data_IF_796824721762
#
_entry.id   IF_796824721762
#
_cell.length_a   1.000
_cell.length_b   1.000
_cell.length_c   1.000
_cell.angle_alpha   90.00
_cell.angle_beta   90.00
_cell.angle_gamma   90.00
#
_symmetry.space_group_name_H-M   'P 1'
#
loop_
_entity.id
_entity.type
_entity.pdbx_description
1 polymer ?
#
# COMPACT_ATOMS: atom_id res chain seq x y z
N UNK A 1 19.77 5.74 19.06
CA UNK A 1 18.43 5.21 19.26
C UNK A 1 18.19 4.27 18.31
N UNK A 2 16.80 3.17 18.11
CA UNK A 2 16.62 2.60 17.29
C UNK A 2 15.53 3.13 16.16
N UNK A 3 15.49 4.09 16.34
CA UNK A 3 14.45 5.00 15.35
C UNK A 3 15.46 5.53 14.07
N UNK A 4 15.08 4.62 12.60
CA UNK A 4 15.79 4.59 11.52
C UNK A 4 15.41 6.26 11.02
N UNK A 5 14.50 6.49 11.91
CA UNK A 5 13.95 8.16 10.63
C UNK A 5 13.55 7.28 9.58
N UNK A 6 12.37 6.18 9.18
CA UNK A 6 11.51 5.59 8.07
C UNK A 6 10.22 6.70 8.76
N UNK A 7 9.27 6.20 7.98
CA UNK A 7 8.10 7.05 6.97
C UNK A 7 7.72 5.27 7.89
N UNK A 8 6.24 5.19 8.60
CA UNK A 8 5.58 4.80 9.03
C UNK A 8 4.79 4.31 7.40
N UNK A 9 4.00 2.85 7.98
CA UNK A 9 3.51 2.28 7.13
C UNK A 9 2.40 1.58 7.80
N UNK A 10 1.18 1.47 7.09
CA UNK A 10 0.13 0.72 8.47
C UNK A 10 -0.18 -0.37 7.00
N UNK A 11 -1.03 -1.07 7.47
CA UNK A 11 -1.57 -2.39 6.88
C UNK A 11 -2.15 -3.38 7.28
N UNK A 12 -3.33 -4.24 6.56
CA UNK A 12 -4.24 -5.18 6.97
C UNK A 12 -3.42 -6.38 6.78
N UNK A 13 -3.88 -7.91 7.31
CA UNK A 13 -3.72 -9.52 7.37
C UNK A 13 -5.11 -9.91 7.60
N UNK A 14 -5.74 -9.70 6.50
CA UNK A 14 -7.24 -10.64 5.92
C UNK A 14 -7.01 -12.38 5.99
N UNK A 15 -7.50 -13.35 7.04
CA UNK A 15 -7.00 -14.59 6.70
C UNK A 15 -8.10 -15.28 5.62
N UNK A 16 -7.23 -15.61 4.71
CA UNK A 16 -7.73 -16.04 3.68
C UNK A 16 -8.29 -17.19 3.28
N UNK A 17 -9.18 -17.62 4.37
CA UNK A 17 -10.66 -18.82 4.51
C UNK A 17 -11.42 -18.95 3.22
N UNK A 18 -11.09 -20.31 2.79
CA UNK A 18 -12.20 -20.84 1.66
C UNK A 18 -13.60 -20.49 1.68
N UNK A 19 -13.82 -20.30 3.14
CA UNK A 19 -15.46 -20.47 3.01
C UNK A 19 -15.64 -18.52 3.03
N UNK A 20 -14.92 -17.46 3.24
CA UNK A 20 -14.99 -16.43 3.24
C UNK A 20 -14.21 -15.31 2.39
N UNK A 21 -13.95 -16.23 1.06
CA UNK A 21 -12.96 -15.34 0.00
C UNK A 21 -13.55 -14.00 0.14
N UNK A 22 -14.73 -13.77 -0.41
CA UNK A 22 -15.41 -12.14 -0.77
C UNK A 22 -14.93 -11.36 0.47
N UNK A 23 -15.05 -12.02 1.75
CA UNK A 23 -15.24 -11.00 2.87
C UNK A 23 -13.18 -10.65 2.68
N UNK A 24 -12.86 -11.88 2.28
CA UNK A 24 -11.51 -10.72 2.04
C UNK A 24 -11.01 -10.15 0.98
N UNK A 25 -11.64 -10.09 -0.09
CA UNK A 25 -11.79 -9.05 -0.97
C UNK A 25 -12.47 -7.79 -0.74
N UNK A 26 -13.57 -7.65 0.50
CA UNK A 26 -14.33 -6.67 0.54
C UNK A 26 -13.18 -5.36 1.90
N UNK A 27 -12.82 -6.68 2.51
CA UNK A 27 -11.19 -5.73 4.06
C UNK A 27 -10.22 -5.33 2.70
N UNK A 28 -9.98 -5.39 1.72
CA UNK A 28 -8.89 -5.41 1.16
C UNK A 28 -9.18 -4.09 0.18
N UNK A 29 -10.68 -4.17 -0.26
CA UNK A 29 -10.91 -2.72 -0.63
C UNK A 29 -10.96 -1.55 0.54
N UNK A 30 -11.59 -2.01 1.27
CA UNK A 30 -11.88 -1.32 2.49
C UNK A 30 -10.50 -0.32 3.27
N UNK A 31 -9.34 -1.06 2.89
CA UNK A 31 -8.33 -0.40 3.40
C UNK A 31 -7.58 -0.08 2.34
N UNK A 32 -7.75 -0.29 1.11
CA UNK A 32 -7.56 0.67 -0.13
C UNK A 32 -7.95 2.00 -0.08
N UNK A 33 -9.53 1.76 0.22
CA UNK A 33 -10.54 3.29 -0.21
C UNK A 33 -9.68 4.16 1.19
N UNK A 34 -9.50 3.09 2.60
CA UNK A 34 -8.91 3.94 3.63
C UNK A 34 -7.70 4.72 3.84
N UNK A 35 -6.56 4.61 2.52
CA UNK A 35 -5.10 4.78 2.87
C UNK A 35 -4.37 3.90 3.35
N UNK A 36 -5.14 2.80 3.50
CA UNK A 36 -3.37 1.91 4.30
C UNK A 36 -2.36 1.24 3.09
N UNK A 37 -1.32 1.11 3.67
CA UNK A 37 -0.68 0.46 2.72
C UNK A 37 -0.59 -0.63 2.19
N UNK A 38 -0.69 -1.45 2.97
CA UNK A 38 -0.77 -2.46 2.98
C UNK A 38 -1.78 -3.88 2.65
N UNK A 39 -2.01 -4.76 1.97
CA UNK A 39 -3.01 -5.94 2.22
C UNK A 39 -1.54 -7.02 2.45
N UNK A 40 -2.09 -7.81 3.34
CA UNK A 40 -0.85 -8.97 3.17
C UNK A 40 -1.38 -10.08 3.45
N UNK A 41 -1.35 -11.03 2.97
CA UNK A 41 -1.95 -12.80 2.65
C UNK A 41 -0.98 -13.96 3.08
N UNK A 42 -1.06 -14.62 4.28
CA UNK A 42 -0.58 -16.08 4.59
C UNK A 42 -0.39 -17.00 2.95
N UNK A 43 0.45 -17.29 3.07
CA UNK A 43 1.04 -18.73 2.08
C UNK A 43 1.02 -19.75 2.71
N UNK A 44 0.03 -21.34 2.79
CA UNK A 44 -0.02 -21.83 3.50
C UNK A 44 -0.85 -22.97 2.22
N UNK A 45 0.23 -23.05 0.95
CA UNK A 45 -0.53 -24.17 0.14
C UNK A 45 -1.20 -25.38 0.76
N UNK A 46 -0.97 -25.93 1.72
CA UNK A 46 -1.18 -27.09 2.14
C UNK A 46 -2.42 -27.24 3.38
N UNK A 47 -2.55 -25.93 3.89
CA UNK A 47 -4.26 -25.88 4.46
C UNK A 47 -5.51 -26.10 3.46
N UNK A 48 -5.83 -26.62 3.68
CA UNK A 48 -7.04 -26.94 2.61
C UNK A 48 -8.11 -25.86 3.53
N UNK A 49 -8.46 -25.21 4.20
CA UNK A 49 -9.21 -24.51 4.71
C UNK A 49 -8.93 -22.90 3.98
N UNK A 50 -7.48 -22.84 3.37
CA UNK A 50 -6.87 -21.35 2.53
C UNK A 50 -7.20 -21.66 1.30
N UNK A 51 -7.41 -20.14 0.56
CA UNK A 51 -7.20 -20.42 -0.75
C UNK A 51 -5.92 -20.18 -0.92
N UNK A 52 -5.68 -20.11 -2.17
CA UNK A 52 -4.23 -19.78 -3.20
C UNK A 52 -3.65 -18.44 -2.52
N UNK A 53 -2.68 -17.81 -2.23
CA UNK A 53 -2.39 -16.57 -1.95
C UNK A 53 -1.96 -15.87 -2.81
N UNK A 54 -1.39 -16.06 -3.80
CA UNK A 54 -1.27 -15.34 -5.42
C UNK A 54 -2.59 -15.24 -6.20
N UNK A 55 -3.58 -16.23 -6.53
CA UNK A 55 -4.47 -16.16 -7.15
C UNK A 55 -5.35 -15.13 -6.51
N UNK A 56 -5.07 -15.10 -4.84
CA UNK A 56 -6.32 -14.02 -4.04
C UNK A 56 -5.42 -12.95 -4.54
N UNK A 57 -4.03 -12.59 -3.93
CA UNK A 57 -3.10 -11.37 -4.34
C UNK A 57 -3.69 -10.93 -5.85
N UNK A 58 -3.78 -11.33 -6.64
CA UNK A 58 -3.92 -10.70 -7.94
C UNK A 58 -5.34 -10.54 -8.49
N UNK A 59 -6.31 -11.04 -7.64
CA UNK A 59 -7.39 -10.77 -8.01
C UNK A 59 -7.93 -9.53 -7.43
N UNK A 60 -7.59 -9.68 -5.64
CA UNK A 60 -7.18 -7.94 -4.73
C UNK A 60 -6.45 -7.23 -5.70
N UNK A 61 -5.86 -7.33 -6.52
CA UNK A 61 -4.64 -6.31 -7.39
C UNK A 61 -5.71 -5.76 -8.40
N UNK A 62 -6.22 -6.80 -8.90
CA UNK A 62 -7.47 -6.20 -10.30
C UNK A 62 -8.56 -5.29 -9.56
N UNK A 63 -8.52 -5.25 -8.10
CA UNK A 63 -9.80 -4.67 -7.40
C UNK A 63 -9.80 -3.32 -6.37
N UNK A 64 -8.41 -3.09 -6.39
CA UNK A 64 -7.73 -2.27 -5.90
C UNK A 64 -6.95 -1.33 -6.62
N UNK A 65 -6.73 -0.36 -6.62
CA UNK A 65 -6.07 1.33 -6.95
C UNK A 65 -4.59 1.35 -6.52
N UNK A 66 -5.14 1.55 -5.33
CA UNK A 66 -3.20 1.98 -4.35
C UNK A 66 -2.74 1.10 -3.37
N UNK A 67 -3.38 0.18 -3.16
CA UNK A 67 -2.53 -0.71 -1.65
C UNK A 67 -1.77 -1.37 -2.30
N UNK A 68 -0.31 -1.56 -1.41
CA UNK A 68 0.35 -2.55 -2.13
C UNK A 68 -0.14 -4.10 -1.58
N UNK A 69 0.78 -5.12 -1.76
CA UNK A 69 0.46 -6.34 -2.08
C UNK A 69 1.59 -7.68 -1.70
N UNK A 70 1.41 -8.11 -0.53
CA UNK A 70 2.36 -9.52 -0.25
C UNK A 70 1.74 -10.39 0.20
N UNK A 71 2.42 -11.58 -0.12
CA UNK A 71 2.44 -12.68 0.82
C UNK A 71 3.17 -12.36 2.03
N UNK A 72 2.70 -12.94 3.17
CA UNK A 72 3.28 -12.73 4.70
C UNK A 72 2.80 -14.35 4.96
N UNK A 73 4.08 -15.00 5.15
CA UNK A 73 4.89 -15.27 4.04
C UNK A 73 5.06 -15.63 3.22
N UNK A 74 5.37 -15.66 1.87
CA UNK A 74 5.31 -16.61 0.65
C UNK A 74 6.29 -18.15 0.75
N UNK A 75 5.77 -19.71 0.88
CA UNK A 75 6.35 -20.38 1.17
C UNK A 75 7.29 -21.02 0.03
N UNK A 76 8.73 -21.02 0.52
CA UNK A 76 9.24 -20.27 -0.55
C UNK A 76 9.85 -22.45 -1.02
N UNK A 77 9.49 -23.24 -0.18
CA UNK A 77 9.92 -24.87 -0.63
C UNK A 77 8.25 -25.44 -1.31
N UNK A 78 7.56 -24.74 -1.41
CA UNK A 78 6.12 -24.65 -2.55
C UNK A 78 6.29 -23.99 -3.98
N UNK A 79 7.18 -22.61 -3.83
CA UNK A 79 7.26 -22.12 -4.69
C UNK A 79 8.82 -21.58 -4.95
N UNK A 80 8.94 -22.81 -6.25
CA UNK A 80 10.49 -22.82 -6.84
C UNK A 80 10.51 -20.91 -7.25
N UNK A 81 12.07 -20.61 -6.96
CA UNK A 81 12.22 -19.06 -7.38
C UNK A 81 12.08 -18.94 -8.64
N UNK A 82 12.49 -19.20 -9.42
CA UNK A 82 12.41 -18.73 -10.56
C UNK A 82 11.02 -18.28 -11.48
N UNK A 83 10.01 -19.14 -10.67
CA UNK A 83 8.31 -19.09 -11.27
C UNK A 83 7.74 -18.04 -10.01
N UNK A 84 8.20 -18.19 -8.68
CA UNK A 84 8.24 -17.45 -7.80
C UNK A 84 8.22 -15.79 -8.06
N UNK A 85 9.45 -15.50 -8.92
CA UNK A 85 10.31 -14.22 -9.37
C UNK A 85 9.21 -13.59 -10.07
N UNK A 86 9.03 -14.74 -11.59
CA UNK A 86 8.23 -14.33 -12.52
C UNK A 86 7.03 -13.71 -12.44
N UNK A 87 6.08 -14.69 -10.82
CA UNK A 87 4.89 -14.26 -10.00
C UNK A 87 4.76 -12.95 -9.83
N UNK A 88 5.34 -12.67 -8.86
CA UNK A 88 6.17 -11.51 -8.19
C UNK A 88 6.12 -9.89 -9.14
N UNK A 89 6.75 -10.25 -10.10
CA UNK A 89 7.12 -9.14 -11.41
C UNK A 89 5.53 -8.61 -12.43
N UNK A 90 5.26 -10.26 -12.37
CA UNK A 90 3.91 -9.82 -13.11
C UNK A 90 3.17 -9.68 -12.44
N UNK A 91 2.54 -10.01 -11.52
CA UNK A 91 1.89 -8.83 -10.26
C UNK A 91 1.92 -7.75 -10.42
N UNK A 92 3.16 -7.03 -9.78
CA UNK A 92 4.16 -5.61 -9.74
C UNK A 92 3.63 -5.00 -11.15
N UNK A 93 3.81 -5.38 -12.08
CA UNK A 93 3.07 -4.71 -13.57
C UNK A 93 1.57 -4.42 -14.47
N UNK A 94 0.99 -5.54 -13.58
CA UNK A 94 -0.31 -5.42 -13.39
C UNK A 94 -1.10 -4.65 -12.90
N UNK A 95 -0.15 -4.14 -11.20
CA UNK A 95 -0.81 -3.80 -10.24
C UNK A 95 -0.14 -2.16 -10.58
N UNK A 96 1.16 -2.02 -11.60
CA UNK A 96 1.04 -0.65 -11.94
C UNK A 96 2.39 -0.16 -10.81
N UNK A 97 3.23 -1.38 -9.83
CA UNK A 97 4.13 -1.04 -9.22
C UNK A 97 3.62 -1.57 -7.47
N UNK A 98 2.48 -2.38 -7.62
CA UNK A 98 2.59 -2.47 -6.09
C UNK A 98 2.30 -3.80 -5.22
N UNK A 99 3.51 -4.73 -5.98
CA UNK A 99 4.07 -5.99 -5.65
C UNK A 99 5.18 -5.46 -4.34
N UNK A 100 5.24 -6.88 -3.16
CA UNK A 100 6.51 -6.90 -2.54
C UNK A 100 6.13 -8.09 -2.58
N UNK A 101 7.60 -8.67 -1.41
CA UNK A 101 7.36 -10.65 -1.31
C UNK A 101 8.15 -10.09 -0.29
N UNK A 102 6.80 -10.75 0.78
CA UNK A 102 7.46 -11.82 1.93
C UNK A 102 7.82 -12.65 1.95
N UNK A 103 8.65 -13.39 2.39
CA UNK A 103 9.77 -14.78 1.93
C UNK A 103 9.81 -15.75 3.53
N UNK A 104 9.62 -16.71 3.31
CA UNK A 104 9.87 -17.55 4.64
C UNK A 104 10.32 -19.14 3.43
N UNK A 105 10.93 -19.39 4.86
CA UNK A 105 11.85 -20.73 4.83
C UNK A 105 10.52 -21.90 4.80
N UNK A 106 9.49 -21.82 5.14
CA UNK A 106 8.52 -22.50 5.38
C UNK A 106 8.70 -23.10 6.89
N UNK A 107 7.43 -23.10 7.79
CA UNK A 107 7.65 -23.71 9.07
C UNK A 107 7.02 -25.20 9.18
N UNK A 108 6.25 -25.68 8.32
CA UNK A 108 5.07 -26.85 8.79
C UNK A 108 5.37 -28.00 7.98
N UNK A 109 6.95 -28.78 7.93
CA UNK A 109 7.69 -29.52 6.93
C UNK A 109 6.96 -30.82 6.96
N UNK A 110 5.79 -30.85 7.92
CA UNK A 110 5.24 -32.60 7.36
C UNK A 110 4.12 -31.92 6.35
N UNK A 111 3.38 -30.95 6.59
CA UNK A 111 2.58 -30.64 5.85
C UNK A 111 3.24 -30.32 4.63
N UNK A 112 4.53 -29.59 4.29
CA UNK A 112 5.01 -28.94 2.75
C UNK A 112 5.24 -30.43 2.38
N UNK A 113 5.82 -31.26 2.93
CA UNK A 113 6.44 -32.82 2.49
C UNK A 113 5.47 -33.59 1.65
N UNK A 114 4.00 -33.57 2.48
CA UNK A 114 3.09 -33.55 1.87
C UNK A 114 2.04 -33.22 0.81
N UNK A 115 2.60 -32.13 0.72
CA UNK A 115 2.23 -30.95 -0.50
C UNK A 115 3.32 -31.20 -1.71
N UNK A 116 4.38 -31.89 -1.58
CA UNK A 116 5.23 -32.33 -2.91
C UNK A 116 6.21 -31.36 -2.26
N UNK A 117 6.50 -30.88 -1.50
CA UNK A 117 8.29 -29.62 -1.17
C UNK A 117 9.12 -30.52 -0.57
N UNK A 118 10.35 -29.92 -0.19
CA UNK A 118 11.60 -30.98 -0.58
C UNK A 118 11.16 -30.69 1.87
N UNK A 119 12.06 -31.83 2.22
CA UNK A 119 12.58 -31.69 3.87
C UNK A 119 13.42 -31.09 3.57
N UNK A 120 13.77 -30.28 4.48
CA UNK A 120 15.15 -29.60 4.76
C UNK A 120 15.39 -29.45 6.35
N UNK A 121 16.51 -29.66 6.29
CA UNK A 121 17.00 -29.46 8.32
C UNK A 121 17.29 -27.41 8.18
N UNK A 122 17.39 -26.79 9.77
CA UNK A 122 17.33 -25.88 9.60
C UNK A 122 18.45 -25.10 8.68
N UNK A 123 19.45 -25.86 8.93
CA UNK A 123 21.01 -25.05 7.89
C UNK A 123 20.59 -25.04 6.63
N UNK A 124 20.10 -26.47 5.55
CA UNK A 124 19.74 -26.54 4.25
C UNK A 124 18.46 -25.39 4.06
N UNK A 125 17.47 -25.35 4.98
CA UNK A 125 16.44 -23.87 4.89
C UNK A 125 16.96 -22.45 4.37
N UNK A 126 17.98 -22.72 5.31
CA UNK A 126 18.83 -21.18 5.42
C UNK A 126 19.56 -20.70 4.01
N UNK A 127 20.29 -22.14 3.30
CA UNK A 127 20.70 -21.70 2.36
C UNK A 127 19.98 -22.16 1.24
N UNK A 128 18.87 -22.66 1.29
CA UNK A 128 17.93 -22.65 0.48
C UNK A 128 17.28 -21.22 -0.10
N UNK A 129 16.87 -20.84 1.26
CA UNK A 129 16.88 -19.17 0.93
C UNK A 129 17.90 -18.06 0.79
N UNK A 130 19.09 -18.39 0.89
CA UNK A 130 20.03 -16.93 0.03
C UNK A 130 20.25 -17.84 -1.57
N UNK A 131 20.16 -18.67 -2.28
CA UNK A 131 20.04 -19.30 -2.70
C UNK A 131 18.56 -18.90 -3.91
N UNK A 132 17.69 -19.24 -3.70
CA UNK A 132 16.24 -18.55 -3.40
C UNK A 132 16.37 -17.12 -3.83
N UNK A 133 16.81 -16.11 -2.86
CA UNK A 133 16.83 -14.50 -3.00
C UNK A 133 17.56 -14.50 -4.39
N UNK A 134 19.17 -14.93 -4.52
CA UNK A 134 19.76 -14.51 -5.08
C UNK A 134 19.12 -14.95 -6.45
N UNK A 135 18.39 -15.74 -6.61
CA UNK A 135 17.79 -16.07 -8.46
C UNK A 135 16.46 -15.22 -8.21
N UNK A 136 16.29 -14.77 -7.65
CA UNK A 136 15.06 -13.76 -7.37
C UNK A 136 15.53 -12.51 -7.72
N UNK A 137 16.45 -11.97 -7.24
CA UNK A 137 17.64 -10.73 -7.73
C UNK A 137 17.95 -10.52 -9.06
N UNK A 138 18.46 -11.86 -9.46
CA UNK A 138 18.58 -12.42 -10.90
C UNK A 138 17.46 -12.27 -12.14
N UNK A 139 16.08 -12.99 -11.89
CA UNK A 139 15.22 -12.72 -12.33
C UNK A 139 14.75 -11.78 -12.40
N UNK A 140 14.42 -10.39 -11.40
CA UNK A 140 14.23 -9.12 -11.66
C UNK A 140 14.88 -8.07 -12.23
N UNK A 141 16.26 -8.66 -12.71
CA UNK A 141 17.36 -7.57 -13.57
C UNK A 141 17.24 -7.23 -14.41
N UNK A 142 16.18 -8.16 -14.96
CA UNK A 142 16.07 -7.33 -16.42
C UNK A 142 16.75 -7.34 -17.43
N UNK A 143 17.98 -7.42 -17.50
CA UNK A 143 19.13 -7.76 -18.81
C UNK A 143 19.92 -9.03 -18.09
N UNK A 144 20.92 -9.66 -19.03
CA UNK A 144 21.65 -11.01 -19.06
C UNK A 144 21.26 -12.67 -18.74
N UNK A 145 22.26 -13.08 -18.14
CA UNK A 145 21.36 -14.12 -17.82
C UNK A 145 21.69 -14.68 -16.50
N UNK A 146 20.68 -15.32 -15.87
CA UNK A 146 20.66 -15.87 -14.40
C UNK A 146 21.90 -16.74 -14.03
N UNK A 147 21.95 -17.16 -13.62
CA UNK A 147 23.16 -18.28 -13.08
C UNK A 147 23.67 -18.36 -11.18
N UNK A 148 22.87 -19.46 -11.47
CA UNK A 148 23.26 -19.94 -9.69
C UNK A 148 23.33 -21.37 -9.74
N UNK A 149 24.46 -21.53 -9.17
CA UNK A 149 24.71 -23.01 -9.08
C UNK A 149 24.92 -23.51 -7.47
N UNK A 150 23.85 -23.21 -7.06
CA UNK A 150 23.27 -23.39 -5.46
C UNK A 150 23.22 -24.97 -5.17
N UNK A 151 23.30 -25.16 -3.70
CA UNK A 151 22.74 -26.77 -3.51
C UNK A 151 21.64 -27.15 -3.63
N UNK A 152 20.62 -26.63 -3.17
CA UNK A 152 18.98 -26.73 -3.03
C UNK A 152 18.33 -26.13 -5.01
N UNK A 153 18.72 -25.32 -4.96
CA UNK A 153 17.93 -24.25 -5.82
C UNK A 153 19.47 -23.44 -7.39
N UNK A 154 19.45 -24.25 -8.63
CA UNK A 154 19.82 -24.27 -9.32
C UNK A 154 19.46 -23.54 -11.06
N UNK A 155 20.12 -22.41 -11.54
CA UNK A 155 19.80 -21.94 -12.76
C UNK A 155 21.07 -21.68 -13.21
N UNK A 156 20.57 -22.31 -14.74
CA UNK A 156 22.25 -22.45 -15.59
C UNK A 156 21.52 -21.22 -16.65
N UNK A 157 22.10 -20.43 -17.25
CA UNK A 157 22.10 -19.27 -18.30
C UNK A 157 20.43 -19.07 -18.31
N UNK A 158 19.32 -18.87 -17.75
CA UNK A 158 18.00 -18.08 -17.95
C UNK A 158 18.00 -16.99 -18.19
N UNK A 159 17.61 -16.20 -19.11
CA UNK A 159 17.14 -14.89 -19.73
C UNK A 159 16.61 -14.26 -18.44
N UNK A 160 17.07 -13.26 -17.61
CA UNK A 160 16.29 -12.64 -16.58
C UNK A 160 14.98 -11.95 -17.16
N UNK A 161 13.72 -11.87 -16.60
CA UNK A 161 12.80 -10.77 -16.65
C UNK A 161 11.38 -11.95 -17.04
N UNK A 162 10.65 -11.32 -16.70
CA UNK A 162 10.08 -9.81 -16.83
C UNK A 162 10.58 -9.14 -15.58
N UNK A 163 11.14 -7.86 -15.73
CA UNK A 163 11.52 -6.66 -14.92
C UNK A 163 10.46 -6.67 -14.26
N UNK A 164 10.42 -6.27 -12.61
CA UNK A 164 8.67 -5.56 -11.95
C UNK A 164 9.14 -3.68 -12.60
N UNK A 165 8.27 -3.17 -12.51
CA UNK A 165 8.05 -1.41 -12.75
C UNK A 165 8.72 -0.70 -11.68
N UNK A 166 9.07 -1.48 -10.51
CA UNK A 166 9.88 -1.02 -9.44
C UNK A 166 10.74 -2.16 -8.82
N UNK A 167 11.82 -1.56 -8.02
CA UNK A 167 12.60 -2.01 -6.85
C UNK A 167 11.83 -3.00 -5.98
N UNK A 168 11.48 -4.04 -6.45
CA UNK A 168 10.67 -4.89 -5.41
C UNK A 168 11.15 -5.28 -3.77
N UNK A 169 10.91 -4.97 -2.69
CA UNK A 169 11.44 -5.46 -1.61
C UNK A 169 11.41 -6.81 -0.89
N UNK A 170 12.14 -7.47 -0.65
CA UNK A 170 11.98 -8.44 0.09
C UNK A 170 11.61 -8.65 1.57
N UNK A 171 10.81 -9.01 2.09
CA UNK A 171 11.08 -8.74 3.17
C UNK A 171 11.15 -10.76 4.49
N UNK A 172 11.81 -10.86 5.20
CA UNK A 172 11.72 -12.35 6.08
C UNK A 172 11.53 -12.29 7.05
N UNK A 173 10.51 -13.13 7.25
CA UNK A 173 10.30 -14.00 8.34
C UNK A 173 10.75 -14.18 9.07
N UNK A 174 11.80 -14.32 10.58
CA UNK A 174 13.08 -14.32 10.81
C UNK A 174 12.61 -14.52 12.45
N UNK A 175 13.40 -15.25 13.38
CA UNK A 175 13.79 -14.98 14.88
C UNK A 175 14.73 -15.87 15.27
N UNK A 176 15.60 -16.92 14.54
CA UNK A 176 17.14 -17.14 14.89
C UNK A 176 18.18 -16.64 14.62
N UNK A 177 19.16 -16.52 15.12
CA UNK A 177 20.54 -15.41 15.06
C UNK A 177 20.89 -15.93 13.37
N UNK A 178 20.88 -17.58 13.09
CA UNK A 178 21.36 -17.39 11.74
C UNK A 178 20.26 -16.86 10.45
N UNK A 179 18.80 -17.02 10.61
CA UNK A 179 18.37 -15.95 10.14
C UNK A 179 18.30 -14.65 10.09
N UNK A 180 18.03 -14.28 11.39
CA UNK A 180 18.31 -12.51 11.44
C UNK A 180 19.94 -12.30 10.29
N UNK A 181 20.92 -12.75 10.91
CA UNK A 181 22.54 -12.30 10.11
C UNK A 181 22.19 -12.72 8.22
N UNK A 182 21.25 -13.56 7.99
CA UNK A 182 20.29 -13.45 7.26
C UNK A 182 19.66 -12.38 6.35
N UNK A 183 18.76 -12.07 7.27
CA UNK A 183 17.58 -10.78 6.67
C UNK A 183 19.11 -9.63 7.01
N UNK A 184 19.55 -9.28 7.60
CA UNK A 184 20.74 -8.20 7.92
C UNK A 184 21.14 -7.94 6.27
N UNK A 185 21.76 -9.33 5.81
CA UNK A 185 22.63 -9.51 4.66
C UNK A 185 21.95 -9.16 3.50
N UNK A 186 20.52 -9.73 3.14
CA UNK A 186 20.22 -10.40 2.29
C UNK A 186 18.91 -9.44 1.73
N UNK A 187 17.72 -8.94 3.04
CA UNK A 187 16.51 -8.68 3.09
C UNK A 187 16.48 -7.24 3.13
N UNK A 188 15.26 -6.96 2.65
CA UNK A 188 14.74 -5.32 2.39
C UNK A 188 14.06 -4.79 3.53
N UNK A 189 13.72 -6.01 4.41
CA UNK A 189 13.01 -6.00 5.69
C UNK A 189 12.74 -7.54 6.50
N UNK A 190 12.10 -6.77 7.73
CA UNK A 190 11.98 -7.92 8.90
C UNK A 190 10.93 -7.83 8.88
N UNK A 191 10.11 -9.12 9.11
CA UNK A 191 8.48 -9.40 9.32
C UNK A 191 8.57 -10.61 10.50
N UNK A 192 8.41 -9.91 11.66
CA UNK A 192 8.28 -10.75 13.21
C UNK A 192 6.73 -10.73 12.71
N UNK A 193 6.00 -11.99 13.46
CA UNK A 193 4.44 -11.62 14.36
C UNK A 193 4.85 -11.66 15.76
N UNK A 194 3.53 -10.84 16.44
CA UNK A 194 3.96 -11.32 17.74
C UNK A 194 3.65 -12.22 18.31
N UNK A 195 2.90 -13.17 18.06
CA UNK A 195 2.80 -14.74 18.49
C UNK A 195 3.98 -14.65 18.50
N UNK A 196 5.25 -14.85 17.90
CA UNK A 196 6.19 -15.56 17.69
C UNK A 196 7.79 -14.69 18.11
N UNK A 197 7.79 -13.36 18.70
CA UNK A 197 8.46 -12.56 19.03
C UNK A 197 7.71 -11.04 19.62
N UNK A 198 7.69 -11.56 20.96
CA UNK A 198 7.06 -10.14 21.88
C UNK A 198 7.95 -8.79 21.87
N UNK A 199 6.91 -7.89 21.87
CA UNK A 199 7.46 -6.84 22.09
C UNK A 199 8.64 -6.30 22.65
N UNK A 200 8.89 -6.80 23.92
CA UNK A 200 10.16 -6.91 24.63
C UNK A 200 11.50 -7.24 23.90
N UNK A 201 10.97 -8.02 23.33
CA UNK A 201 12.28 -9.09 22.67
C UNK A 201 12.55 -8.38 20.94
N UNK A 202 11.91 -7.14 20.72
CA UNK A 202 11.70 -7.32 19.08
C UNK A 202 13.44 -6.00 19.29
N UNK A 203 13.66 -5.89 19.59
CA UNK A 203 15.34 -4.84 20.18
C UNK A 203 16.13 -5.69 20.03
N UNK A 204 16.61 -6.74 21.10
CA UNK A 204 17.62 -7.74 20.92
C UNK A 204 17.59 -8.35 19.10
N UNK A 205 16.46 -8.70 18.51
CA UNK A 205 16.44 -8.58 18.00
C UNK A 205 16.83 -8.06 16.38
N UNK A 206 16.75 -6.83 16.24
CA UNK A 206 16.82 -5.70 15.34
C UNK A 206 18.44 -5.77 15.50
N UNK A 207 19.04 -5.46 16.94
CA UNK A 207 20.37 -5.45 17.02
C UNK A 207 21.71 -5.89 16.32
N UNK A 208 20.70 -7.82 15.92
CA UNK A 208 21.72 -8.72 15.55
C UNK A 208 21.25 -8.67 14.00
N UNK A 209 20.11 -7.55 13.82
CA UNK A 209 20.49 -7.47 11.71
C UNK A 209 20.70 -6.71 11.83
N UNK A 210 21.38 -5.00 12.32
CA UNK A 210 21.84 -4.15 12.69
C UNK A 210 23.30 -4.64 12.11
N UNK A 211 23.81 -5.69 13.49
CA UNK A 211 25.18 -5.87 13.41
C UNK A 211 25.86 -7.03 11.84
N UNK A 212 24.66 -7.49 11.25
CA UNK A 212 24.77 -8.42 9.95
C UNK A 212 24.69 -7.48 9.13
N UNK A 213 23.76 -6.50 9.09
CA UNK A 213 23.86 -5.50 7.66
C UNK A 213 24.89 -4.46 8.01
N UNK A 214 25.74 -4.47 8.70
CA UNK A 214 27.01 -3.07 9.16
C UNK A 214 27.58 -4.17 8.82
N UNK A 215 28.04 -5.64 9.13
CA UNK A 215 29.04 -6.53 8.70
C UNK A 215 29.10 -7.04 6.90
N UNK A 216 27.76 -6.94 6.24
CA UNK A 216 27.77 -6.54 5.13
C UNK A 216 27.86 -5.44 4.25
N UNK A 217 28.52 -4.31 4.66
CA UNK A 217 28.50 -2.61 4.69
C UNK A 217 26.97 -2.43 4.34
N UNK A 218 25.98 -2.72 4.70
CA UNK A 218 24.69 -2.05 4.24
C UNK A 218 24.28 -1.19 5.59
N UNK A 219 23.70 -0.14 5.22
CA UNK A 219 23.29 0.76 6.16
C UNK A 219 21.98 -0.08 6.86
N UNK A 220 22.22 -0.27 8.40
CA UNK A 220 20.40 -0.89 8.73
C UNK A 220 19.43 -0.01 8.56
N UNK A 221 19.34 1.06 8.53
CA UNK A 221 17.92 1.51 7.51
C UNK A 221 17.59 1.04 6.70
N UNK A 222 18.45 0.48 5.64
CA UNK A 222 18.13 -0.05 4.48
C UNK A 222 17.50 -1.47 4.88
N UNK A 223 17.16 -2.04 6.08
CA UNK A 223 16.47 -2.94 6.65
C UNK A 223 15.09 -2.63 7.09
N UNK A 224 13.95 -2.47 6.47
CA UNK A 224 12.68 -2.14 7.17
C UNK A 224 12.56 -2.83 8.62
N UNK A 225 11.76 -2.39 9.30
CA UNK A 225 11.13 -3.51 10.36
C UNK A 225 10.03 -3.33 10.65
N UNK A 226 8.90 -4.17 10.04
CA UNK A 226 7.61 -4.48 9.92
C UNK A 226 7.44 -5.59 11.26
N UNK A 227 6.04 -5.60 11.32
CA UNK A 227 5.52 -6.47 12.40
C UNK A 227 4.13 -5.99 12.15
N UNK A 228 3.68 -7.76 12.07
CA UNK A 228 2.08 -8.32 12.80
C UNK A 228 1.69 -7.95 13.96
N UNK A 229 0.59 -7.43 14.60
CA UNK A 229 0.25 -6.97 15.76
C UNK A 229 -0.97 -7.73 15.70
N UNK A 230 -1.87 -7.60 16.77
CA UNK A 230 -2.97 -8.06 17.26
C UNK A 230 -3.58 -6.87 18.38
N UNK A 231 -4.29 -6.26 18.26
CA UNK A 231 -5.24 -5.34 19.02
C UNK A 231 -4.32 -4.62 19.95
N UNK A 232 -2.95 -4.03 19.76
CA UNK A 232 -2.47 -2.82 20.48
C UNK A 232 -3.10 -1.56 19.68
N UNK A 233 -2.89 -0.51 20.79
CA UNK A 233 -3.41 1.00 21.21
C UNK A 233 -1.81 1.51 20.51
N UNK A 234 -2.60 2.73 19.79
CA UNK A 234 -1.73 4.04 18.96
C UNK A 234 -0.53 3.96 19.99
N UNK A 235 -0.64 4.26 21.50
CA UNK A 235 0.64 4.09 22.19
C UNK A 235 1.69 3.28 22.12
N UNK A 236 1.46 1.93 22.75
CA UNK A 236 1.87 0.86 22.10
C UNK A 236 2.68 0.85 20.86
N UNK A 237 1.89 1.36 19.91
CA UNK A 237 2.64 1.01 18.23
C UNK A 237 3.74 2.75 17.99
N UNK A 238 3.22 3.77 19.41
CA UNK A 238 4.72 4.53 18.52
C UNK A 238 5.40 4.19 19.68
N UNK A 239 5.62 3.78 20.99
CA UNK A 239 6.50 3.38 21.57
C UNK A 239 7.30 2.19 20.85
N UNK A 240 6.70 1.21 20.54
CA UNK A 240 7.86 0.25 19.31
C UNK A 240 8.08 1.23 17.94
N UNK A 241 7.94 1.92 17.48
CA UNK A 241 8.57 2.49 16.53
C UNK A 241 9.96 3.42 17.12
N UNK A 242 9.20 3.90 18.44
CA UNK A 242 10.12 5.05 18.71
C UNK A 242 11.36 3.94 19.22
N UNK A 243 11.50 3.00 20.15
CA UNK A 243 12.12 2.18 21.16
C UNK A 243 12.29 1.17 20.36
N UNK A 244 11.82 0.27 19.12
CA UNK A 244 12.39 -0.95 18.83
C UNK A 244 12.32 -0.62 17.66
N UNK A 245 12.20 0.45 17.13
CA UNK A 245 12.90 0.92 15.48
C UNK A 245 11.74 0.46 14.34
N UNK A 246 10.39 -0.28 15.18
CA UNK A 246 9.43 -0.56 13.80
C UNK A 246 9.07 0.09 13.54
N UNK A 247 8.95 0.20 11.53
CA UNK A 247 8.30 1.66 11.05
C UNK A 247 6.97 0.95 9.73
N UNK A 248 6.67 -0.50 10.15
CA UNK A 248 5.48 -0.61 9.52
C UNK A 248 4.76 -1.87 10.40
N UNK A 249 3.45 -1.60 10.78
CA UNK A 249 2.38 -2.17 11.65
C UNK A 249 1.23 -2.85 10.65
N UNK A 250 1.32 -4.41 10.79
CA UNK A 250 0.29 -5.22 9.99
C UNK A 250 -0.76 -5.87 11.05
N UNK A 251 -1.93 -5.12 11.18
CA UNK A 251 -2.99 -5.85 11.85
C UNK A 251 -4.43 -6.55 11.50
N UNK A 252 -4.29 -7.96 11.71
CA UNK A 252 -4.76 -8.70 11.72
C UNK A 252 -6.65 -8.35 11.81
N UNK A 253 -7.46 -8.29 11.00
CA UNK A 253 -9.10 -7.72 10.56
C UNK A 253 -9.99 -9.10 10.57
N UNK A 254 -11.10 -8.89 11.33
CA UNK A 254 -12.37 -9.69 11.11
C UNK A 254 -13.07 -8.27 10.23
N UNK A 255 -13.56 -7.42 10.50
CA UNK A 255 -14.50 -6.61 9.88
C UNK A 255 -14.03 -5.44 9.16
N UNK A 256 -14.88 -4.91 8.56
CA UNK A 256 -14.56 -3.68 7.14
C UNK A 256 -14.48 -2.15 8.83
N UNK A 257 -15.51 -2.74 9.56
CA UNK A 257 -15.03 -1.86 10.57
C UNK A 257 -13.91 -1.60 11.54
N UNK A 258 -13.34 -2.96 11.42
CA UNK A 258 -12.15 -2.75 12.33
C UNK A 258 -10.57 -2.09 11.32
N UNK A 259 -10.83 -2.29 9.93
CA UNK A 259 -10.34 -1.86 9.07
C UNK A 259 -10.38 -0.14 9.08
N UNK A 260 -11.18 0.51 9.03
CA UNK A 260 -12.14 1.62 8.97
C UNK A 260 -11.42 2.40 10.31
N UNK A 261 -11.88 1.54 11.85
CA UNK A 261 -11.00 1.87 12.78
C UNK A 261 -9.54 2.23 13.26
N UNK A 262 -8.99 1.15 12.30
CA UNK A 262 -7.30 1.22 12.18
C UNK A 262 -6.91 2.56 11.48
N UNK A 263 -7.29 2.37 10.30
CA UNK A 263 -6.71 3.59 9.32
C UNK A 263 -7.44 4.95 9.85
N UNK A 264 -8.56 4.91 10.46
CA UNK A 264 -8.76 6.48 10.85
C UNK A 264 -8.71 6.98 12.16
N UNK A 265 -8.17 5.75 13.61
CA UNK A 265 -8.26 6.57 14.83
C UNK A 265 -6.53 5.88 14.63
N UNK A 266 -6.47 4.66 14.76
CA UNK A 266 -5.09 4.51 15.18
C UNK A 266 -3.71 4.51 14.35
N UNK A 267 -4.12 4.58 13.41
CA UNK A 267 -3.04 4.83 11.96
C UNK A 267 -2.38 6.24 12.19
N UNK A 268 -3.07 7.02 12.46
CA UNK A 268 -3.16 8.86 12.30
C UNK A 268 -2.42 8.96 13.64
N UNK A 269 -2.77 8.52 14.75
CA UNK A 269 -2.63 8.84 16.43
C UNK A 269 -1.08 7.79 16.67
N UNK A 270 -0.39 7.08 15.89
CA UNK A 270 0.66 6.71 15.99
C UNK A 270 1.66 8.09 15.45
N UNK A 271 1.55 7.83 13.93
CA UNK A 271 2.10 9.11 13.72
C UNK A 271 2.38 10.38 14.47
N UNK A 272 1.00 10.86 14.41
CA UNK A 272 1.05 11.95 15.22
C UNK A 272 2.38 12.12 17.01
N UNK A 273 1.84 10.88 17.49
CA UNK A 273 2.60 10.22 18.89
C UNK A 273 4.43 10.52 18.66
N UNK A 274 4.47 10.17 16.85
CA UNK A 274 5.86 9.35 16.59
C UNK A 274 6.38 11.19 16.20
N UNK A 275 6.17 11.84 15.46
CA UNK A 275 6.04 12.77 15.04
C UNK A 275 6.34 14.01 15.70
N UNK A 276 5.17 13.86 17.19
CA UNK A 276 5.46 14.87 18.44
C UNK A 276 6.47 14.36 19.09
N UNK A 277 7.04 13.51 19.02
CA UNK A 277 8.30 12.52 19.93
C UNK A 277 9.88 13.22 19.59
N UNK A 278 9.82 12.93 17.94
CA UNK A 278 10.72 12.88 17.06
C UNK A 278 11.06 14.66 16.78
N UNK A 279 10.04 15.40 17.23
CA UNK A 279 10.07 16.75 16.92
C UNK A 279 10.90 17.42 18.46
N UNK A 280 10.24 16.67 19.25
CA UNK A 280 10.59 16.92 20.92
C UNK A 280 12.19 16.70 20.77
N UNK A 281 12.51 15.51 20.48
CA UNK A 281 13.81 14.72 20.31
C UNK A 281 14.98 15.68 19.92
N UNK A 282 14.13 16.05 18.43
CA UNK A 282 15.09 17.46 17.29
C UNK A 282 15.19 18.47 18.42
N UNK A 283 14.50 19.37 19.25
CA UNK A 283 14.17 20.89 19.93
C UNK A 283 15.34 20.58 21.52
N UNK A 284 15.83 19.48 21.72
CA UNK A 284 16.65 19.93 22.28
C UNK A 284 17.90 19.35 22.37
N UNK A 285 18.44 20.35 22.82
CA UNK A 285 20.09 20.69 22.35
C UNK A 285 21.06 19.23 23.25
N UNK A 286 22.06 18.19 22.21
CA UNK A 286 22.37 17.57 22.95
C UNK A 286 23.19 17.93 24.17
N UNK A 287 22.76 17.45 25.00
CA UNK A 287 23.51 17.75 26.45
C UNK A 287 25.17 16.94 26.10
N UNK A 288 26.30 17.38 26.12
CA UNK A 288 27.50 17.45 25.31
C UNK A 288 27.69 15.79 26.55
N UNK A 289 28.22 14.69 25.61
CA UNK A 289 28.66 13.71 25.73
C UNK A 289 30.26 14.60 26.33
N UNK A 290 30.82 14.05 27.51
CA UNK A 290 32.09 14.46 28.28
C UNK A 290 32.63 13.90 27.62
N UNK A 291 33.38 14.14 26.44
CA UNK A 291 34.79 13.52 25.89
C UNK A 291 35.86 15.02 26.32
N UNK A 292 36.56 14.27 26.77
CA UNK A 292 38.34 14.78 27.54
C UNK A 292 38.57 15.49 26.25
N UNK A 293 38.66 17.10 25.88
CA UNK A 293 39.55 17.81 24.92
C UNK A 293 41.26 17.49 25.50
N UNK A 294 41.88 17.32 24.96
CA UNK A 294 43.43 17.67 25.32
C UNK A 294 44.03 18.70 24.52
N UNK A 295 43.84 19.91 24.63
CA UNK A 295 44.57 20.72 24.60
C UNK A 295 45.25 21.36 23.19
N UNK A 296 45.00 21.65 22.35
CA UNK A 296 46.01 22.44 21.29
C UNK A 296 45.43 23.69 20.99
N UNK A 297 46.29 24.51 21.22
CA UNK A 297 45.74 25.67 20.85
C UNK A 297 46.44 26.07 19.19
N UNK A 298 45.30 26.78 18.78
CA UNK A 298 45.74 27.81 17.32
C UNK A 298 44.34 28.87 16.76
N UNK A 299 44.70 30.02 17.11
CA UNK A 299 43.91 30.88 16.66
C UNK A 299 43.55 30.90 15.04
N UNK A 300 42.22 31.56 14.46
CA UNK A 300 42.12 32.67 13.52
C UNK A 300 40.41 32.83 13.36
N UNK A 301 40.14 33.95 13.26
CA UNK A 301 38.82 34.70 13.64
C UNK A 301 38.63 34.87 12.03
N UNK A 302 37.19 34.46 11.51
CA UNK A 302 36.45 35.06 10.44
C UNK A 302 35.42 34.56 10.31
N UNK A 303 34.53 36.10 10.01
CA UNK A 303 33.34 36.69 10.43
C UNK A 303 32.44 36.35 8.88
N UNK A 304 31.29 35.50 8.52
CA UNK A 304 30.43 35.40 7.60
C UNK A 304 29.13 35.93 8.15
N UNK A 305 28.37 36.65 7.35
CA UNK A 305 26.96 36.90 7.87
C UNK A 305 25.85 35.94 6.80
N UNK A 306 24.83 35.87 7.86
CA UNK A 306 23.66 35.20 7.61
C UNK A 306 22.98 36.03 6.74
N UNK A 307 22.26 34.76 5.71
CA UNK A 307 21.56 35.06 4.46
C UNK A 307 20.17 34.18 4.67
N UNK A 308 19.42 34.82 5.49
CA UNK A 308 18.19 34.47 4.77
C UNK A 308 17.57 34.31 3.76
N UNK A 309 17.31 33.00 3.18
CA UNK A 309 16.55 32.75 2.44
C UNK A 309 15.31 32.87 2.48
N UNK A 310 14.71 34.10 1.58
CA UNK A 310 13.50 33.88 1.01
C UNK A 310 12.39 32.47 0.10
N UNK A 311 11.76 32.02 0.65
CA UNK A 311 10.56 30.71 -0.06
C UNK A 311 10.51 30.87 -1.28
N UNK A 312 10.80 30.18 -2.18
CA UNK A 312 10.70 29.91 -3.59
C UNK A 312 9.10 29.25 -3.87
N UNK A 313 8.42 30.21 -4.54
CA UNK A 313 6.97 29.03 -5.25
C UNK A 313 7.26 27.70 -5.63
N UNK A 314 5.90 27.16 -5.03
CA UNK A 314 5.85 25.97 -5.37
C UNK A 314 5.25 25.44 -6.60
N UNK A 315 5.65 25.60 -8.00
CA UNK A 315 5.47 25.43 -8.99
C UNK A 315 5.33 24.20 -9.23
N UNK A 316 3.94 24.19 -9.44
CA UNK A 316 3.42 22.61 -9.82
C UNK A 316 1.95 21.66 -9.62
N UNK A 317 1.89 22.28 -8.38
CA UNK A 317 0.69 21.72 -7.57
C UNK A 317 -0.74 22.06 -8.20
N UNK A 318 -0.72 23.07 -8.90
CA UNK A 318 -2.27 23.55 -9.30
C UNK A 318 -1.62 22.78 -10.89
N UNK A 319 -0.85 22.42 -11.86
CA UNK A 319 -1.06 21.60 -12.36
C UNK A 319 -1.41 20.06 -12.13
N UNK A 320 -0.76 19.56 -11.08
CA UNK A 320 -1.58 18.12 -10.71
C UNK A 320 -3.00 18.26 -11.25
N UNK A 321 -3.50 18.96 -9.69
CA UNK A 321 -4.81 19.30 -9.73
C UNK A 321 -5.80 19.13 -10.76
N UNK A 322 -5.39 20.02 -12.18
CA UNK A 322 -5.85 19.88 -13.08
C UNK A 322 -5.81 18.55 -13.87
N UNK A 323 -4.90 17.87 -13.70
CA UNK A 323 -4.00 16.60 -14.28
C UNK A 323 -5.54 15.67 -13.77
N UNK A 324 -5.57 15.59 -12.43
CA UNK A 324 -6.78 14.66 -11.81
C UNK A 324 -7.99 15.46 -12.27
N UNK A 325 -8.62 16.31 -12.30
CA UNK A 325 -9.47 17.08 -13.28
C UNK A 325 -9.97 16.23 -14.03
N UNK A 326 -9.09 16.83 -15.06
CA UNK A 326 -9.04 15.92 -16.61
C UNK A 326 -9.17 14.55 -16.90
N UNK A 327 -8.81 13.72 -15.67
CA UNK A 327 -9.00 12.27 -15.38
C UNK A 327 -10.75 11.79 -15.11
N UNK A 328 -11.26 13.07 -14.08
CA UNK A 328 -12.62 12.53 -13.55
C UNK A 328 -13.74 13.42 -14.50
N UNK A 329 -12.99 13.77 -15.70
CA UNK A 329 -13.80 14.48 -16.98
C UNK A 329 -13.64 13.32 -18.00
N UNK A 330 -12.86 12.63 -18.09
CA UNK A 330 -12.67 11.86 -19.20
C UNK A 330 -13.39 10.13 -18.73
N UNK A 331 -13.54 9.92 -17.29
CA UNK A 331 -14.54 9.14 -16.85
C UNK A 331 -15.76 9.51 -16.56
N UNK A 332 -16.02 10.42 -16.51
CA UNK A 332 -17.24 11.10 -16.44
C UNK A 332 -18.18 11.04 -17.51
N UNK A 333 -17.37 11.25 -19.08
CA UNK A 333 -17.73 11.28 -20.47
C UNK A 333 -17.94 9.75 -20.42
N UNK A 334 -16.96 8.49 -20.05
CA UNK A 334 -17.49 7.42 -20.49
C UNK A 334 -18.31 6.78 -20.08
N UNK A 335 -18.78 6.91 -18.82
CA UNK A 335 -19.85 6.55 -17.70
C UNK A 335 -21.26 6.98 -18.48
N UNK A 336 -21.17 8.51 -18.95
CA UNK A 336 -22.21 8.22 -19.89
C UNK A 336 -22.55 7.65 -21.12
N UNK A 337 -21.84 7.77 -21.68
CA UNK A 337 -21.74 6.87 -22.84
C UNK A 337 -21.94 5.41 -22.71
N UNK A 338 -21.45 4.66 -21.67
CA UNK A 338 -22.07 3.42 -21.43
C UNK A 338 -23.82 3.02 -21.06
N UNK A 339 -24.19 4.23 -20.04
CA UNK A 339 -25.29 4.37 -19.55
C UNK A 339 -26.08 4.76 -21.04
N UNK A 340 -25.68 5.41 -22.34
CA UNK A 340 -26.66 5.87 -23.40
C UNK A 340 -26.78 4.70 -24.09
N UNK A 341 -25.49 3.36 -24.17
CA UNK A 341 -25.95 2.76 -24.95
C UNK A 341 -26.68 1.46 -24.51
N UNK A 342 -26.78 1.50 -22.70
CA UNK A 342 -27.65 0.44 -22.38
C UNK A 342 -29.12 0.85 -22.26
N UNK A 343 -29.45 1.96 -22.61
CA UNK A 343 -30.46 2.77 -22.81
C UNK A 343 -30.89 2.88 -24.53
N UNK A 344 -30.08 2.54 -25.54
CA UNK A 344 -31.02 2.98 -26.72
C UNK A 344 -31.10 1.42 -27.01
N UNK A 345 -30.78 0.18 -26.61
CA UNK A 345 -30.92 -1.20 -27.00
C UNK A 345 -30.13 -1.32 -27.92
N UNK A 346 -29.20 -0.68 -28.79
CA UNK A 346 -28.45 -1.00 -29.90
C UNK A 346 -27.69 -2.23 -30.27
N UNK A 347 -27.07 -2.93 -28.78
CA UNK A 347 -26.65 -4.15 -28.91
C UNK A 347 -27.95 -5.57 -28.63
N UNK A 348 -27.68 -6.08 -30.00
CA UNK A 348 -28.46 -7.18 -30.26
C UNK A 348 -28.74 -8.20 -29.72
N UNK A 349 -29.68 -8.39 -29.60
CA UNK A 349 -30.91 -9.44 -28.48
C UNK A 349 -30.17 -11.16 -28.10
N UNK A 350 -29.17 -11.24 -29.64
CA UNK A 350 -28.40 -12.60 -29.58
C UNK A 350 -26.87 -12.44 -28.72
N UNK A 351 -26.50 -11.39 -28.73
CA UNK A 351 -25.05 -11.10 -27.66
C UNK A 351 -25.87 -11.37 -25.92
N UNK A 352 -26.95 -10.40 -25.69
CA UNK A 352 -27.29 -10.14 -24.92
C UNK A 352 -27.90 -11.90 -24.21
N UNK A 353 -27.92 -12.61 -25.05
CA UNK A 353 -28.26 -14.38 -25.02
C UNK A 353 -27.10 -14.88 -24.73
N UNK A 354 -26.30 -14.79 -24.70
CA UNK A 354 -24.58 -15.14 -24.64
C UNK A 354 -24.16 -14.30 -23.33
N UNK A 355 -24.28 -13.18 -23.53
CA UNK A 355 -24.05 -12.75 -21.99
C UNK A 355 -24.96 -13.01 -21.02
N UNK A 356 -26.25 -13.47 -20.99
CA UNK A 356 -26.98 -14.16 -20.13
C UNK A 356 -26.30 -15.72 -19.86
N UNK A 357 -25.50 -16.31 -20.45
CA UNK A 357 -25.04 -17.62 -20.40
C UNK A 357 -23.46 -17.80 -19.63
N UNK A 358 -23.31 -16.26 -19.73
CA UNK A 358 -22.10 -15.83 -19.45
C UNK A 358 -22.33 -15.37 -17.64
N UNK A 359 -23.37 -15.11 -17.67
CA UNK A 359 -23.91 -14.58 -15.87
C UNK A 359 -24.32 -15.93 -15.83
N UNK A 360 -24.59 -16.51 -16.06
CA UNK A 360 -25.17 -17.46 -15.06
C UNK A 360 -24.12 -18.69 -14.47
N UNK A 361 -22.79 -18.34 -14.88
CA UNK A 361 -21.65 -19.36 -14.68
C UNK A 361 -20.21 -18.34 -13.67
N UNK A 362 -20.58 -17.10 -13.89
CA UNK A 362 -20.01 -16.40 -13.23
C UNK A 362 -21.04 -15.47 -11.98
N UNK A 363 -21.23 -15.83 -11.19
CA UNK A 363 -21.66 -14.65 -9.96
C UNK A 363 -20.18 -14.05 -9.69
N UNK A 364 -20.67 -12.61 -9.49
CA UNK A 364 -19.55 -12.01 -9.45
C UNK A 364 -18.69 -10.51 -10.50
N UNK A 365 -19.57 -10.35 -11.59
CA UNK A 365 -19.21 -8.63 -12.07
C UNK A 365 -19.87 -8.60 -13.03
N UNK A 366 -20.89 -6.97 -12.08
CA UNK A 366 -21.22 -6.23 -13.14
C UNK A 366 -20.75 -5.35 -13.92
N UNK A 367 -20.84 -5.23 -15.00
CA UNK A 367 -19.38 -4.71 -15.77
C UNK A 367 -20.01 -3.25 -15.83
N UNK A 368 -21.18 -2.63 -16.14
CA UNK A 368 -21.60 -1.47 -15.48
C UNK A 368 -21.69 -1.04 -14.32
N UNK A 369 -21.66 -1.55 -13.23
CA UNK A 369 -22.47 -1.71 -11.63
C UNK A 369 -20.36 -1.24 -11.25
N UNK A 370 -19.82 -1.81 -11.66
CA UNK A 370 -18.02 -2.19 -11.12
C UNK A 370 -17.58 -0.50 -11.96
N UNK A 371 -17.64 -0.63 -13.05
CA UNK A 371 -17.53 1.25 -13.34
C UNK A 371 -17.99 2.52 -13.04
N UNK A 372 -19.43 2.73 -12.26
CA UNK A 372 -19.71 3.42 -11.61
C UNK A 372 -19.33 3.24 -9.86
N UNK A 373 -19.13 2.46 -9.20
CA UNK A 373 -18.76 2.09 -8.31
C UNK A 373 -17.27 2.58 -8.55
N UNK A 374 -16.06 2.12 -9.21
CA UNK A 374 -15.02 2.71 -9.20
C UNK A 374 -14.89 4.10 -9.41
N UNK A 375 -15.45 4.64 -10.35
CA UNK A 375 -15.95 6.29 -10.37
C UNK A 375 -16.46 7.10 -8.95
N UNK A 376 -17.26 6.64 -8.73
CA UNK A 376 -17.36 6.90 -7.34
C UNK A 376 -17.00 6.88 -6.37
N UNK A 377 -15.88 5.90 -6.13
CA UNK A 377 -14.98 6.11 -5.02
C UNK A 377 -13.50 6.55 -5.43
N UNK A 378 -13.26 7.02 -6.44
CA UNK A 378 -12.15 7.93 -7.17
C UNK A 378 -12.56 9.27 -7.06
N UNK A 379 -13.82 9.47 -7.05
CA UNK A 379 -14.43 11.05 -6.91
C UNK A 379 -14.35 11.22 -5.12
N UNK A 380 -15.26 9.82 -4.53
CA UNK A 380 -14.84 10.30 -2.99
C UNK A 380 -13.68 10.45 -2.27
N UNK A 381 -12.62 9.50 -2.69
CA UNK A 381 -11.62 9.18 -2.22
C UNK A 381 -10.55 11.30 -2.63
N UNK A 382 -10.74 11.87 -4.12
CA UNK A 382 -9.90 12.96 -4.12
C UNK A 382 -11.02 14.04 -3.54
N UNK A 383 -12.04 14.27 -3.34
CA UNK A 383 -12.82 15.43 -2.43
C UNK A 383 -12.63 15.15 -0.49
N UNK A 384 -12.46 13.85 -0.38
CA UNK A 384 -11.72 14.06 1.09
C UNK A 384 -10.37 14.29 1.51
N UNK A 385 -9.64 14.01 0.25
CA UNK A 385 -8.37 14.47 0.28
C UNK A 385 -8.31 15.93 0.04
N UNK A 386 -9.22 16.84 -0.50
CA UNK A 386 -9.18 18.31 0.16
C UNK A 386 -9.70 18.13 1.06
N UNK A 387 -10.83 17.96 1.57
CA UNK A 387 -11.53 18.88 2.82
C UNK A 387 -10.83 18.33 3.95
N UNK A 388 -9.72 16.84 3.75
CA UNK A 388 -8.55 16.99 5.60
C UNK A 388 -8.32 17.56 5.08
N UNK A 389 -7.59 17.63 3.86
CA UNK A 389 -5.53 17.87 3.76
C UNK A 389 -5.62 19.31 3.23
N UNK A 390 -6.34 19.64 1.74
CA UNK A 390 -5.72 20.71 1.07
C UNK A 390 -6.44 21.85 2.11
N UNK A 391 -7.70 21.79 2.12
CA UNK A 391 -8.13 22.84 2.26
C UNK A 391 -8.09 23.39 4.06
N UNK A 392 -8.01 23.00 4.92
CA UNK A 392 -7.46 23.35 5.77
C UNK A 392 -6.33 24.29 5.93
N UNK A 393 -5.48 23.67 4.99
CA UNK A 393 -3.98 24.50 4.46
C UNK A 393 -4.32 25.48 3.92
N UNK A 394 -4.61 25.66 2.70
CA UNK A 394 -4.90 26.19 1.89
C UNK A 394 -6.01 27.50 3.29
N UNK A 395 -6.37 27.33 3.78
CA UNK A 395 -7.13 28.15 5.06
C UNK A 395 -5.89 28.99 5.82
N UNK A 396 -5.22 28.07 5.84
CA UNK A 396 -4.21 28.38 7.17
C UNK A 396 -3.42 29.81 6.40
N UNK A 397 -3.06 28.70 5.20
CA UNK A 397 -1.82 30.00 4.41
C UNK A 397 -2.52 31.40 3.66
N UNK A 398 -3.63 31.53 3.10
CA UNK A 398 -4.45 32.52 2.43
C UNK A 398 -5.99 32.96 3.27
N UNK A 399 -6.20 33.40 4.27
CA UNK A 399 -7.46 33.72 5.11
C UNK A 399 -8.42 34.08 3.71
N UNK A 400 -8.23 34.60 2.93
CA UNK A 400 -8.78 35.20 1.71
C UNK A 400 -9.93 34.13 0.87
N UNK A 401 -9.07 33.07 0.78
CA UNK A 401 -9.90 31.56 0.06
C UNK A 401 -11.11 31.17 1.26
N UNK A 402 -11.11 31.28 2.23
CA UNK A 402 -11.96 31.60 3.11
C UNK A 402 -13.86 30.71 2.63
N UNK A 403 -14.34 32.17 2.05
CA UNK A 403 -15.09 32.14 1.10
C UNK A 403 -15.37 31.52 -0.23
N UNK A 404 -14.44 30.95 -0.84
CA UNK A 404 -14.52 30.05 -1.75
C UNK A 404 -14.29 28.49 -1.09
N UNK A 405 -13.77 27.99 -0.23
CA UNK A 405 -13.51 27.05 0.12
C UNK A 405 -14.66 26.38 0.96
N UNK A 406 -15.39 27.09 1.97
CA UNK A 406 -16.54 26.77 2.29
C UNK A 406 -17.60 26.57 0.97
N UNK A 407 -17.51 27.29 0.03
CA UNK A 407 -18.47 26.96 -1.18
C UNK A 407 -17.93 25.35 -1.77
N UNK A 408 -16.95 25.43 -1.92
CA UNK A 408 -16.10 23.73 -2.43
C UNK A 408 -16.42 22.75 -1.14
N UNK A 409 -16.50 22.80 0.11
CA UNK A 409 -17.51 21.91 1.02
C UNK A 409 -18.52 21.72 0.82
N UNK A 410 -19.50 22.77 0.81
CA UNK A 410 -20.87 22.29 0.50
C UNK A 410 -21.14 21.87 -0.92
N UNK A 411 -20.22 22.09 -2.28
CA UNK A 411 -20.25 21.54 -3.24
C UNK A 411 -20.00 20.00 -2.94
N UNK A 412 -19.18 19.53 -2.06
CA UNK A 412 -19.05 18.14 -1.75
C UNK A 412 -19.79 17.63 -1.52
N UNK A 413 -20.87 18.05 -0.20
CA UNK A 413 -21.84 17.07 0.53
C UNK A 413 -22.77 17.14 -0.52
N UNK A 414 -23.26 18.10 -1.10
CA UNK A 414 -24.28 17.87 -2.52
C UNK A 414 -23.83 16.49 -3.74
N UNK A 415 -22.39 16.73 -3.77
CA UNK A 415 -22.12 15.63 -4.85
C UNK A 415 -21.99 14.53 -4.01
N UNK A 416 -21.71 13.98 -2.93
CA UNK A 416 -21.87 12.67 -2.11
C UNK A 416 -23.46 12.17 -2.08
N UNK A 417 -23.98 13.12 -2.08
CA UNK A 417 -25.65 12.93 -1.74
C UNK A 417 -26.06 12.30 -3.34
N UNK A 418 -25.42 13.02 -4.34
CA UNK A 418 -25.71 12.61 -5.89
C UNK A 418 -24.94 11.15 -5.89
N UNK A 419 -23.87 10.64 -5.28
CA UNK A 419 -23.05 9.55 -5.56
C UNK A 419 -23.98 8.41 -5.02
N UNK A 420 -24.92 8.91 -3.68
CA UNK A 420 -25.45 7.75 -3.41
C UNK A 420 -26.83 7.57 -3.99
N UNK A 421 -27.29 8.53 -4.77
CA UNK A 421 -28.38 8.44 -5.57
C UNK A 421 -28.09 7.36 -6.63
N UNK A 422 -26.87 7.48 -6.45
CA UNK A 422 -26.51 7.03 -8.18
C UNK A 422 -26.39 5.68 -7.67
N UNK A 423 -26.23 5.22 -6.81
CA UNK A 423 -25.78 3.81 -6.10
C UNK A 423 -27.03 3.40 -6.01
N UNK A 424 -28.03 3.93 -5.31
CA UNK A 424 -29.75 3.55 -4.70
C UNK A 424 -30.25 3.45 -6.56
N UNK A 425 -30.18 4.26 -7.41
CA UNK A 425 -30.62 4.32 -9.09
C UNK A 425 -30.52 3.03 -9.51
N UNK A 426 -28.71 2.37 -9.31
CA UNK A 426 -28.12 1.19 -9.74
C UNK A 426 -28.67 -0.34 -9.39
N UNK A 427 -29.12 0.09 -8.11
CA UNK A 427 -29.70 -0.91 -6.86
C UNK A 427 -31.00 -1.35 -7.41
N UNK A 428 -31.48 -0.13 -7.66
CA UNK A 428 -33.17 -0.33 -8.11
C UNK A 428 -33.62 -0.73 -9.47
N UNK A 429 -32.45 -0.33 -10.75
CA UNK A 429 -32.35 -0.97 -11.98
C UNK A 429 -32.61 -2.92 -12.03
N UNK A 430 -31.52 -3.27 -10.97
CA UNK A 430 -31.11 -4.72 -11.03
C UNK A 430 -32.60 -5.70 -10.26
N UNK A 431 -33.02 -4.97 -9.40
CA UNK A 431 -34.10 -5.32 -8.58
C UNK A 431 -35.68 -5.02 -9.00
N UNK A 432 -35.93 -4.44 -10.18
CA UNK A 432 -36.76 -3.79 -11.05
C UNK A 432 -37.40 -2.81 -10.55
N UNK A 433 -37.31 -1.96 -9.52
CA UNK A 433 -37.77 -1.06 -8.73
C UNK A 433 -37.34 0.25 -9.34
N UNK A 434 -36.36 0.79 -10.00
CA UNK A 434 -36.26 1.90 -10.79
C UNK A 434 -36.18 1.67 -11.98
N UNK A 435 -36.67 2.44 -13.06
CA UNK A 435 -36.42 2.56 -14.43
C UNK A 435 -34.94 3.29 -14.81
N UNK A 436 -35.00 2.76 -15.94
CA UNK A 436 -33.25 3.01 -16.66
C UNK A 436 -33.14 5.24 -17.04
N UNK A 437 -34.59 5.23 -17.04
CA UNK A 437 -35.00 7.42 -16.54
C UNK A 437 -34.58 7.52 -15.47
N UNK A 438 -34.19 6.90 -14.37
CA UNK A 438 -33.93 7.34 -13.21
C UNK A 438 -32.89 7.43 -13.04
N UNK A 439 -32.01 6.43 -13.51
CA UNK A 439 -30.19 6.43 -13.75
C UNK A 439 -29.71 7.71 -14.51
N UNK A 440 -30.80 7.58 -15.49
CA UNK A 440 -30.17 8.82 -16.46
C UNK A 440 -30.13 10.17 -15.80
N UNK A 441 -31.22 10.30 -15.60
CA UNK A 441 -31.71 11.90 -14.32
C UNK A 441 -30.61 11.49 -13.50
N UNK A 442 -29.86 10.61 -12.59
CA UNK A 442 -29.05 11.12 -11.89
C UNK A 442 -27.30 11.34 -12.37
N UNK A 443 -27.40 10.26 -13.71
CA UNK A 443 -25.71 10.67 -13.94
C UNK A 443 -25.62 11.68 -14.40
N UNK A 444 -27.11 12.41 -15.08
CA UNK A 444 -26.93 13.98 -15.90
C UNK A 444 -26.87 14.74 -14.85
N UNK A 445 -27.04 14.70 -13.35
CA UNK A 445 -27.25 15.60 -12.90
C UNK A 445 -25.76 15.44 -11.77
N UNK A 446 -25.17 14.72 -12.01
CA UNK A 446 -23.35 14.46 -11.50
C UNK A 446 -22.53 14.92 -12.53
N UNK A 447 -23.16 14.48 -13.44
CA UNK A 447 -22.27 15.61 -14.30
C UNK A 447 -22.24 17.15 -14.65
N UNK A 448 -23.92 17.34 -14.60
CA UNK A 448 -23.76 18.90 -14.59
C UNK A 448 -23.28 19.47 -13.05
N UNK A 449 -23.24 18.61 -11.75
CA UNK A 449 -22.79 19.48 -10.70
C UNK A 449 -21.29 19.20 -10.36
N UNK A 450 -20.34 18.18 -10.93
CA UNK A 450 -19.06 18.16 -11.06
C UNK A 450 -18.47 18.30 -11.41
N UNK A 451 -18.84 18.29 -13.03
CA UNK A 451 -18.08 19.90 -13.84
C UNK A 451 -18.29 20.97 -13.72
N UNK A 452 -18.99 21.68 -13.25
CA UNK A 452 -19.23 23.21 -12.59
C UNK A 452 -18.16 22.79 -11.42
N UNK A 453 -18.61 22.38 -10.44
CA UNK A 453 -17.45 22.21 -9.00
C UNK A 453 -16.25 22.04 -9.74
N UNK A 454 -15.66 21.30 -10.67
CA UNK A 454 -13.93 20.87 -10.54
C UNK A 454 -13.37 22.11 -11.71
N UNK A 455 -14.47 22.89 -12.56
CA UNK A 455 -14.19 24.28 -13.24
C UNK A 455 -13.86 25.07 -12.04
N UNK A 456 -14.87 25.46 -11.01
CA UNK A 456 -15.13 27.00 -10.15
C UNK A 456 -13.47 26.68 -9.44
N UNK A 457 -13.11 24.84 -8.43
CA UNK A 457 -12.12 24.84 -7.80
C UNK A 457 -10.41 25.27 -9.04
N UNK A 458 -10.49 24.79 -10.16
CA UNK A 458 -9.43 25.12 -11.02
C UNK A 458 -9.19 26.78 -10.76
N UNK A 459 -10.46 27.75 -11.29
CA UNK A 459 -10.35 29.17 -11.40
C UNK A 459 -9.72 29.53 -10.09
N UNK A 460 -10.04 29.12 -9.44
CA UNK A 460 -10.00 29.72 -8.06
C UNK A 460 -8.72 29.35 -6.79
N UNK A 461 -8.41 27.70 -7.01
CA UNK A 461 -7.75 27.26 -6.19
C UNK A 461 -6.33 26.84 -6.54
N UNK A 462 -6.01 26.96 -8.35
CA UNK A 462 -4.71 26.64 -9.24
C UNK A 462 -3.76 27.40 -8.54
N UNK A 463 -3.73 28.81 -8.68
CA UNK A 463 -3.00 30.00 -8.70
C UNK A 463 -2.57 29.94 -6.96
N UNK A 464 -3.62 29.49 -6.22
CA UNK A 464 -2.96 29.75 -4.72
C UNK A 464 -2.22 28.38 -4.59
N UNK A 465 -2.76 27.14 -4.97
CA UNK A 465 -2.15 25.40 -4.68
C UNK A 465 -0.40 26.17 -5.44
N UNK A 466 -0.59 26.50 -6.48
CA UNK A 466 1.27 26.73 -6.89
C UNK A 466 2.31 27.89 -5.89
N UNK A 467 1.12 28.41 -5.40
CA UNK A 467 1.72 29.66 -4.39
C UNK A 467 2.48 28.84 -2.99
N UNK A 468 1.57 27.88 -2.40
CA UNK A 468 1.61 27.75 -1.01
C UNK A 468 1.76 26.29 -0.95
N UNK A 469 1.54 25.62 -1.90
CA UNK A 469 2.19 24.10 -2.66
C UNK A 469 1.08 23.18 -1.38
N UNK A 470 1.69 22.08 -1.26
CA UNK A 470 1.12 20.84 -0.36
C UNK A 470 2.31 20.03 0.02
N UNK A 471 3.05 19.70 0.90
CA UNK A 471 3.85 19.04 1.37
C UNK A 471 3.69 17.70 1.40
#
# INVERSE_FOLDING_TARGET
>A
MPDYGQELRFGIFPAPDADAVDQVVELSEAADVAGLDYVTIQDHPYNARQVDAWTLLSFIGARTSQIRLAPNVANLPLRPPVVLGRSVATLDRLTGGRAELGIGTGAFWDAIVAAGGPRRSPGESIKALEEGIAILRGVWAGSGSVNVDGEHYQVKGLHSGPSPVHPVEIWVGAYKPRMLRLTGRLADGWLPSMGYADPPALGALSEQIDAAALAAGRDPAAVRRLYNVFGLEAEALAELALEQGMSTFITGVGSVRDVQRFAAETAPAVRELVDAERARRASQPEEASTRHTVTTSATATETVAAQAKSAEPHAGSGAHLVEIHDGLRAELAQLRDIVQQVMAGEEQAHRARNIINELTMRQNNWTLGAYCAQYCRFVTGHHTLEDRSIFPHLRRSDPALTPVIDRLEQEHVVIHDILEQLDDALVGLVSGGSGTAELQRVVDRLSDDLLAHLSYEEEHLVGALDRYGFQ
#
